data_IF_055974795005
#
_entry.id   IF_055974795005
#
_cell.length_a   1.000
_cell.length_b   1.000
_cell.length_c   1.000
_cell.angle_alpha   90.00
_cell.angle_beta   90.00
_cell.angle_gamma   90.00
#
_symmetry.space_group_name_H-M   'P 1'
#
loop_
_entity.id
_entity.type
_entity.pdbx_description
1 polymer ?
#
# COMPACT_ATOMS: atom_id res chain seq x y z
N UNK A 1 14.75 -6.36 23.06
CA UNK A 1 14.94 -7.38 21.82
C UNK A 1 13.55 -7.64 21.43
N UNK A 2 13.07 -8.72 22.49
CA UNK A 2 11.89 -9.43 22.34
C UNK A 2 10.56 -8.36 22.08
N UNK A 3 10.61 -7.64 23.29
CA UNK A 3 9.04 -6.49 22.60
C UNK A 3 9.06 -5.91 21.96
N UNK A 4 10.21 -5.88 21.07
CA UNK A 4 10.43 -4.64 20.03
C UNK A 4 9.71 -5.51 18.91
N UNK A 5 9.97 -7.23 18.31
CA UNK A 5 9.95 -7.73 17.85
C UNK A 5 8.23 -8.48 17.66
N UNK A 6 7.90 -8.43 19.12
CA UNK A 6 6.16 -8.35 19.43
C UNK A 6 5.22 -7.84 19.19
N UNK A 7 5.49 -5.93 19.15
CA UNK A 7 5.17 -5.13 18.66
C UNK A 7 5.12 -5.21 17.08
N UNK A 8 6.40 -5.07 16.48
CA UNK A 8 6.16 -4.97 14.99
C UNK A 8 5.52 -6.33 14.77
N UNK A 9 5.46 -7.54 15.14
CA UNK A 9 4.15 -8.33 14.46
C UNK A 9 2.85 -7.94 14.54
N UNK A 10 2.54 -7.14 15.94
CA UNK A 10 1.42 -7.06 16.28
C UNK A 10 0.86 -6.00 15.51
N UNK A 11 1.87 -4.62 15.24
CA UNK A 11 1.56 -3.85 13.65
C UNK A 11 1.13 -4.18 12.54
N UNK A 12 1.87 -5.39 11.63
CA UNK A 12 1.75 -6.46 10.53
C UNK A 12 0.73 -6.96 10.61
N UNK A 13 0.56 -7.56 12.16
CA UNK A 13 -0.95 -8.03 12.21
C UNK A 13 -1.93 -6.84 11.85
N UNK A 14 -2.26 -6.14 12.73
CA UNK A 14 -3.37 -4.98 12.41
C UNK A 14 -3.32 -4.54 11.33
N UNK A 15 -2.53 -4.09 10.12
CA UNK A 15 -2.47 -3.93 9.06
C UNK A 15 -3.05 -4.54 8.52
N UNK A 16 -2.79 -5.95 8.64
CA UNK A 16 -3.78 -7.32 7.46
C UNK A 16 -5.18 -7.12 8.31
N UNK A 17 -5.64 -7.09 9.44
CA UNK A 17 -6.98 -7.09 9.64
C UNK A 17 -7.64 -5.93 9.04
N UNK A 18 -6.68 -5.29 8.70
CA UNK A 18 -7.17 -3.50 8.14
C UNK A 18 -7.66 -3.92 6.49
N UNK A 19 -7.03 -4.59 5.82
CA UNK A 19 -6.02 -4.84 4.72
C UNK A 19 -7.73 -5.89 4.47
N UNK A 20 -7.74 -6.40 5.06
CA UNK A 20 -9.12 -7.70 4.92
C UNK A 20 -10.45 -6.92 5.14
N UNK A 21 -10.57 -5.47 6.22
CA UNK A 21 -11.66 -4.88 6.42
C UNK A 21 -12.19 -4.46 5.26
N UNK A 22 -10.64 -3.84 4.50
CA UNK A 22 -11.20 -2.81 3.01
C UNK A 22 -11.18 -3.42 1.96
N UNK A 23 -10.74 -4.80 2.36
CA UNK A 23 -10.67 -5.26 0.59
C UNK A 23 -12.27 -6.47 0.72
N UNK A 24 -12.81 -6.59 1.88
CA UNK A 24 -14.35 -6.91 1.79
C UNK A 24 -15.27 -6.16 1.34
N UNK A 25 -14.95 -4.51 0.98
CA UNK A 25 -15.86 -3.84 0.75
C UNK A 25 -15.86 -3.19 -0.68
N UNK A 26 -16.75 -3.99 -1.39
CA UNK A 26 -16.69 -3.95 -3.45
C UNK A 26 -16.73 -2.41 -3.51
N UNK A 27 -17.28 -1.45 -2.74
CA UNK A 27 -17.49 0.01 -3.40
C UNK A 27 -15.94 0.64 -3.19
N UNK A 28 -15.12 -0.32 -2.50
CA UNK A 28 -13.44 0.34 -1.92
C UNK A 28 -12.77 -0.43 -2.82
N UNK A 29 -12.95 -1.64 -2.75
CA UNK A 29 -11.65 -2.43 -3.63
C UNK A 29 -13.04 -3.58 -4.57
N UNK A 30 -12.48 -3.65 -5.64
CA UNK A 30 -12.44 -4.82 -6.88
C UNK A 30 -11.54 -5.52 -7.14
N UNK A 31 -12.00 -6.87 -6.95
CA UNK A 31 -10.70 -8.23 -7.04
C UNK A 31 -9.33 -8.09 -6.60
N UNK A 32 -8.33 -8.00 -7.55
CA UNK A 32 -6.99 -7.63 -7.20
C UNK A 32 -6.33 -6.10 -6.86
N UNK A 33 -7.33 -5.26 -7.24
CA UNK A 33 -7.18 -3.66 -6.86
C UNK A 33 -7.09 -3.33 -5.97
N UNK A 34 -6.61 -1.92 -5.40
CA UNK A 34 -6.20 -1.37 -4.47
C UNK A 34 -4.64 -2.44 -3.82
N UNK A 35 -4.32 -1.56 -2.68
CA UNK A 35 -3.22 -1.96 -1.91
C UNK A 35 -3.10 -1.29 -0.74
N UNK A 36 -2.57 -1.58 0.34
CA UNK A 36 -2.25 -1.48 1.50
C UNK A 36 -0.74 -1.54 2.49
N UNK A 37 0.13 -0.49 2.93
CA UNK A 37 1.21 -1.10 3.10
C UNK A 37 1.77 -0.57 4.52
N UNK A 38 2.44 -0.94 5.53
CA UNK A 38 2.86 -0.56 6.53
C UNK A 38 4.58 -0.17 6.66
N UNK A 39 5.26 0.97 7.01
CA UNK A 39 6.47 1.12 6.97
C UNK A 39 7.28 1.29 8.38
N UNK A 40 7.87 0.17 8.70
CA UNK A 40 8.36 -0.35 10.18
C UNK A 40 9.42 -0.54 9.71
N UNK A 41 10.67 -0.45 10.53
CA UNK A 41 11.87 -0.84 10.59
C UNK A 41 12.71 -0.80 9.14
N UNK A 42 12.74 0.13 8.67
CA UNK A 42 13.09 0.77 7.51
C UNK A 42 12.68 -0.39 6.26
N UNK A 43 11.81 -1.49 6.32
CA UNK A 43 10.73 -2.13 5.47
C UNK A 43 9.50 -1.22 4.91
N UNK A 44 9.19 -1.63 4.12
CA UNK A 44 7.52 -1.30 3.55
C UNK A 44 7.10 -2.85 2.99
N UNK A 45 6.34 -2.81 4.07
CA UNK A 45 5.48 -4.37 3.44
C UNK A 45 4.32 -3.88 2.70
N UNK A 46 3.94 -4.48 1.52
CA UNK A 46 3.45 -3.88 0.83
C UNK A 46 2.70 -5.10 0.09
N UNK A 47 1.33 -4.90 -0.30
CA UNK A 47 0.35 -5.82 -0.59
C UNK A 47 1.14 -6.54 -1.75
N UNK A 48 0.76 -7.73 -2.10
CA UNK A 48 1.77 -8.57 -3.31
C UNK A 48 0.27 -8.54 -4.38
N UNK A 49 1.57 -8.21 -5.51
CA UNK A 49 0.79 -8.40 -7.04
C UNK A 49 -0.05 -9.20 -6.98
N UNK A 50 -1.65 -9.31 -7.88
CA UNK A 50 -2.43 -10.00 -8.09
C UNK A 50 -3.31 -10.84 -6.99
N UNK A 51 -2.81 -10.42 -5.89
CA UNK A 51 -3.52 -10.85 -4.59
C UNK A 51 -4.87 -9.80 -4.24
N UNK A 52 -5.73 -10.60 -3.60
CA UNK A 52 -7.01 -9.93 -2.82
C UNK A 52 -6.66 -9.40 -1.46
N UNK A 53 -7.16 -8.31 -1.46
CA UNK A 53 -7.05 -7.60 0.04
C UNK A 53 -7.84 -8.23 1.01
N UNK A 54 -9.12 -9.20 0.87
CA UNK A 54 -9.82 -9.33 1.67
C UNK A 54 -9.22 -10.39 2.27
N UNK A 55 -8.53 -11.37 1.72
CA UNK A 55 -7.36 -12.52 2.19
C UNK A 55 -6.50 -11.79 3.31
N UNK A 56 -6.14 -10.80 3.26
CA UNK A 56 -4.95 -10.79 4.07
C UNK A 56 -4.96 -11.09 5.46
N UNK A 57 -5.94 -11.21 6.03
CA UNK A 57 -5.87 -11.79 7.40
C UNK A 57 -6.20 -13.44 7.08
N UNK A 58 -6.19 -14.05 6.26
CA UNK A 58 -6.41 -15.65 6.08
C UNK A 58 -4.81 -16.25 5.49
N UNK A 59 -4.09 -15.19 4.45
CA UNK A 59 -3.33 -15.58 3.34
C UNK A 59 -2.38 -14.60 3.94
N UNK A 60 -0.60 -15.35 3.99
CA UNK A 60 0.28 -14.00 3.96
C UNK A 60 0.64 -13.56 2.44
N UNK A 61 -0.07 -12.48 2.04
CA UNK A 61 0.28 -11.29 1.20
C UNK A 61 1.05 -9.97 1.13
N UNK A 62 2.34 -10.24 2.30
CA UNK A 62 2.58 -9.12 2.58
C UNK A 62 4.31 -9.00 1.96
N UNK A 63 4.45 -8.19 1.43
CA UNK A 63 6.12 -8.28 0.70
C UNK A 63 6.59 -7.49 1.06
N UNK A 64 7.94 -7.46 1.93
CA UNK A 64 8.94 -6.60 2.56
C UNK A 64 9.86 -6.19 1.61
N UNK A 65 9.76 -4.72 1.03
CA UNK A 65 10.67 -4.09 0.50
C UNK A 65 11.78 -3.17 1.06
N UNK A 66 12.67 -3.30 0.85
CA UNK A 66 13.50 -2.13 1.60
C UNK A 66 13.52 -0.52 1.05
N UNK A 67 13.19 0.05 2.37
CA UNK A 67 12.72 0.91 2.01
C UNK A 67 13.53 1.77 1.04
N UNK A 68 14.60 2.30 2.16
CA UNK A 68 16.35 3.48 2.10
C UNK A 68 16.67 2.84 0.42
N UNK A 69 16.97 1.95 0.07
CA UNK A 69 17.03 1.52 -1.08
C UNK A 69 16.68 1.81 -2.19
N UNK A 70 15.30 1.81 -2.01
CA UNK A 70 13.88 2.52 -3.02
C UNK A 70 13.64 3.93 -3.07
N UNK A 71 13.73 4.35 -1.82
CA UNK A 71 13.72 6.08 -2.19
C UNK A 71 15.36 6.52 -2.81
N UNK A 72 16.19 5.84 -2.56
CA UNK A 72 17.65 6.44 -3.38
C UNK A 72 17.42 6.43 -4.84
N UNK A 73 16.76 4.90 -5.23
CA UNK A 73 16.82 4.93 -6.46
C UNK A 73 15.93 6.18 -6.89
N UNK A 74 14.33 6.46 -6.36
CA UNK A 74 13.64 7.48 -6.89
C UNK A 74 14.44 8.64 -7.31
N UNK A 75 15.38 8.99 -6.08
CA UNK A 75 15.56 10.28 -5.98
C UNK A 75 17.02 10.41 -6.86
N UNK A 76 17.68 9.21 -7.41
CA UNK A 76 18.35 9.21 -8.30
C UNK A 76 17.63 9.48 -10.16
N UNK A 77 16.77 9.00 -10.36
CA UNK A 77 15.74 9.05 -11.52
C UNK A 77 16.28 7.95 -11.81
N UNK A 78 16.35 6.47 -11.32
CA UNK A 78 16.63 5.45 -11.73
C UNK A 78 15.91 4.48 -12.09
N UNK A 79 15.04 4.00 -13.35
CA UNK A 79 14.52 2.92 -13.75
C UNK A 79 14.12 1.77 -12.68
N UNK A 80 15.12 1.14 -12.14
CA UNK A 80 14.76 0.19 -11.23
C UNK A 80 13.91 0.75 -9.87
N UNK A 81 13.42 2.27 -9.84
CA UNK A 81 12.39 2.53 -8.72
C UNK A 81 10.60 2.06 -9.62
N UNK A 82 11.18 1.31 -10.87
CA UNK A 82 9.55 1.41 -11.47
C UNK A 82 9.01 0.30 -11.30
N UNK A 83 10.58 -0.69 -10.60
CA UNK A 83 10.26 -1.99 -10.36
C UNK A 83 10.63 -2.63 -8.75
N UNK A 84 9.93 -2.15 -8.39
CA UNK A 84 9.87 -2.22 -6.54
C UNK A 84 10.21 -3.83 -6.37
N UNK A 85 9.95 -4.73 -6.87
CA UNK A 85 10.60 -6.10 -7.13
C UNK A 85 11.86 -6.27 -6.88
N UNK A 86 13.05 -5.67 -7.13
CA UNK A 86 14.55 -5.49 -6.97
C UNK A 86 14.95 -5.23 -5.90
N UNK A 87 14.00 -4.79 -5.09
CA UNK A 87 14.10 -4.11 -3.75
C UNK A 87 13.74 -4.67 -2.53
N UNK A 88 12.93 -6.09 -2.70
CA UNK A 88 12.65 -7.02 -2.50
C UNK A 88 13.70 -8.09 -1.09
N UNK A 89 13.20 -8.17 -0.05
CA UNK A 89 13.87 -8.66 0.93
C UNK A 89 13.51 -10.12 1.33
N UNK A 90 14.44 -10.75 0.10
CA UNK A 90 14.15 -12.28 -0.09
C UNK A 90 14.13 -13.33 0.41
N UNK A 91 15.03 -13.13 1.88
CA UNK A 91 15.10 -13.11 3.15
C UNK A 91 13.72 -13.21 4.33
N UNK A 92 12.92 -12.81 4.13
CA UNK A 92 11.83 -12.31 4.53
C UNK A 92 10.23 -12.54 3.61
N UNK A 93 10.62 -13.22 2.40
CA UNK A 93 9.61 -13.52 1.33
C UNK A 93 9.99 -14.85 1.08
N UNK A 94 9.25 -15.76 1.58
CA UNK A 94 9.57 -17.52 1.38
C UNK A 94 8.38 -17.79 0.93
N UNK A 95 7.89 -16.90 0.32
CA UNK A 95 6.92 -17.15 -1.09
C UNK A 95 7.01 -16.39 -2.37
N UNK A 96 7.91 -15.80 -2.68
CA UNK A 96 8.80 -15.39 -3.87
C UNK A 96 7.33 -14.45 -4.40
N UNK A 97 6.77 -13.98 -3.25
CA UNK A 97 5.48 -13.13 -3.80
C UNK A 97 5.89 -11.79 -4.55
N UNK A 98 5.82 -11.15 -5.69
CA UNK A 98 6.07 -9.96 -6.29
C UNK A 98 5.33 -8.35 -5.34
N UNK A 99 5.92 -7.90 -4.83
CA UNK A 99 5.30 -6.54 -4.32
C UNK A 99 3.99 -5.60 -5.64
N UNK A 100 3.18 -4.53 -4.48
CA UNK A 100 2.37 -4.15 -6.19
C UNK A 100 3.12 -3.21 -6.97
N UNK A 101 2.71 -2.91 -8.05
CA UNK A 101 3.15 -2.04 -8.97
C UNK A 101 3.22 -0.93 -8.44
N UNK A 102 2.43 -0.03 -7.59
CA UNK A 102 2.25 1.15 -6.95
C UNK A 102 3.05 1.03 -5.55
N UNK A 103 3.75 0.11 -5.30
CA UNK A 103 4.61 -0.01 -4.40
C UNK A 103 5.68 1.80 -4.53
N UNK A 104 6.35 2.40 -5.29
CA UNK A 104 6.68 3.20 -5.16
C UNK A 104 6.64 4.61 -4.75
N UNK A 105 5.14 4.41 -4.99
CA UNK A 105 3.88 5.46 -4.62
C UNK A 105 3.61 6.09 -3.34
N UNK A 106 3.29 4.69 -2.71
CA UNK A 106 3.65 4.21 -1.19
C UNK A 106 5.00 4.47 -0.48
N UNK A 107 6.40 4.15 -1.06
CA UNK A 107 7.29 4.28 -0.41
C UNK A 107 7.21 6.16 -0.40
N UNK A 108 7.02 6.98 -1.47
CA UNK A 108 7.31 8.54 -1.35
C UNK A 108 5.97 8.84 -0.02
N UNK A 109 4.86 8.39 -0.10
CA UNK A 109 4.22 8.88 0.80
C UNK A 109 4.72 9.03 2.38
N UNK A 110 4.65 10.07 2.93
CA UNK A 110 5.63 9.90 4.28
C UNK A 110 4.97 9.19 5.49
N UNK A 111 3.57 8.62 5.41
CA UNK A 111 2.30 8.11 6.50
C UNK A 111 3.07 6.63 6.69
N UNK A 112 2.92 6.90 7.93
CA UNK A 112 3.32 5.06 8.10
C UNK A 112 2.97 3.89 7.78
N UNK A 113 1.35 4.03 7.52
CA UNK A 113 0.38 3.09 7.03
C UNK A 113 0.29 3.86 5.66
N UNK A 114 -0.39 3.24 4.68
CA UNK A 114 -0.85 3.82 3.50
C UNK A 114 -1.88 2.92 3.18
N UNK A 115 -2.96 3.18 2.96
CA UNK A 115 -4.58 2.50 2.19
C UNK A 115 -4.52 3.25 0.57
N UNK A 116 -4.60 2.22 -0.22
CA UNK A 116 -4.92 3.14 -1.87
C UNK A 116 -6.20 2.20 -2.04
N UNK A 117 -7.18 2.64 -2.75
CA UNK A 117 -8.65 1.88 -2.90
C UNK A 117 -8.55 2.51 -4.00
N UNK A 118 -9.81 1.32 -4.97
CA UNK A 118 -10.52 2.47 -6.26
C UNK A 118 -11.95 2.08 -5.40
N UNK A 119 -11.94 3.74 -5.20
CA UNK A 119 -13.24 3.90 -4.48
C UNK A 119 -14.46 4.45 -5.92
N UNK A 120 -15.43 3.31 -5.74
CA UNK A 120 -16.11 3.49 -6.86
C UNK A 120 -16.77 5.00 -7.53
N UNK A 121 -17.20 5.92 -5.60
CA UNK A 121 -17.79 6.54 -5.80
C UNK A 121 -16.85 8.19 -5.75
N UNK A 122 -15.33 7.89 -5.92
CA UNK A 122 -14.55 8.74 -6.03
C UNK A 122 -13.89 8.59 -7.69
N UNK A 123 -13.85 8.00 -7.85
CA UNK A 123 -13.48 7.70 -9.12
C UNK A 123 -14.76 7.60 -10.45
N UNK A 124 -15.82 7.86 -9.95
CA UNK A 124 -17.15 8.19 -10.95
C UNK A 124 -17.12 10.15 -10.69
N UNK A 125 -16.98 10.28 -9.87
CA UNK A 125 -16.65 12.19 -9.64
C UNK A 125 -15.77 12.39 -10.41
N UNK A 126 -14.57 12.02 -10.35
CA UNK A 126 -13.17 12.28 -10.58
C UNK A 126 -13.50 12.22 -11.93
N UNK A 127 -14.26 11.41 -13.13
CA UNK A 127 -14.14 11.66 -14.41
C UNK A 127 -15.21 12.40 -14.71
N UNK A 128 -15.95 13.33 -13.92
CA UNK A 128 -17.07 14.28 -14.28
C UNK A 128 -15.98 15.67 -14.88
N UNK A 129 -17.36 16.23 -15.81
CA UNK A 129 -16.48 18.36 -15.75
C UNK A 129 -16.46 18.74 -14.90
N UNK A 130 -17.69 18.47 -13.77
CA UNK A 130 -17.16 19.38 -12.68
C UNK A 130 -17.03 18.63 -11.48
N UNK A 131 -15.81 17.71 -11.52
CA UNK A 131 -15.44 16.90 -11.15
C UNK A 131 -14.99 18.01 -9.33
N UNK A 132 -13.88 18.87 -10.07
CA UNK A 132 -13.22 20.06 -8.99
C UNK A 132 -14.41 20.31 -8.04
N UNK A 133 -15.37 21.26 -8.46
CA UNK A 133 -16.28 21.62 -7.59
C UNK A 133 -17.48 20.44 -6.89
N UNK A 134 -17.42 19.25 -7.00
CA UNK A 134 -17.78 18.49 -6.29
C UNK A 134 -16.74 17.86 -5.28
N UNK A 135 -15.36 17.45 -5.91
CA UNK A 135 -14.64 17.32 -4.86
C UNK A 135 -14.38 18.37 -3.45
N UNK A 136 -14.52 19.50 -4.23
CA UNK A 136 -14.23 20.67 -2.97
C UNK A 136 -14.99 20.94 -1.72
N UNK A 137 -16.33 20.90 -2.41
CA UNK A 137 -17.12 20.21 -1.44
C UNK A 137 -17.10 19.37 -0.11
N UNK A 138 -17.00 18.08 -0.35
CA UNK A 138 -16.29 16.62 -0.13
C UNK A 138 -15.06 17.02 0.65
N UNK A 139 -14.29 17.43 0.55
CA UNK A 139 -12.87 17.53 1.28
C UNK A 139 -12.57 18.26 1.61
N UNK A 140 -13.34 19.61 1.79
CA UNK A 140 -13.47 20.86 2.51
C UNK A 140 -13.07 20.87 3.96
N UNK A 141 -11.53 21.38 4.27
CA UNK A 141 -11.15 21.12 5.56
C UNK A 141 -9.80 19.82 5.57
N UNK A 142 -9.36 19.52 4.54
CA UNK A 142 -7.58 18.33 4.33
C UNK A 142 -7.40 19.75 3.00
N UNK A 143 -6.03 19.08 3.37
CA UNK A 143 -5.30 20.27 2.33
C UNK A 143 -4.85 18.72 1.37
N UNK A 144 -5.55 19.42 -0.11
CA UNK A 144 -5.68 18.02 -1.28
C UNK A 144 -5.94 18.79 -2.51
N UNK A 145 -5.41 20.26 -2.36
CA UNK A 145 -5.38 20.80 -4.02
C UNK A 145 -4.45 21.89 -3.28
#
# INVERSE_FOLDING_TARGET
MAERNDHDAAELQALRVLSASVGADPLLVQGAGGNTSLKQAGVLWIKASGTWLMNAASNDIMVPVALAPLLDAVARNDPAAEKAAVFTLAELNPHQLRPSIETTVHALLPQKVVVHVHCVETIAIAVQANAEALLEERLRGLDWA
#
